data_IF_453946864535
#
_entry.id   IF_453946864535
#
_cell.length_a   1.000
_cell.length_b   1.000
_cell.length_c   1.000
_cell.angle_alpha   90.00
_cell.angle_beta   90.00
_cell.angle_gamma   90.00
#
_symmetry.space_group_name_H-M   'P 1'
#
loop_
_entity.id
_entity.type
_entity.pdbx_description
1 polymer ?
#
# COMPACT_ATOMS: atom_id res chain seq x y z
N UNK A 1 11.90 17.44 -6.93
CA UNK A 1 12.44 17.39 -5.50
C UNK A 1 12.96 18.72 -5.64
N UNK A 2 13.52 19.15 -6.28
CA UNK A 2 14.35 21.07 -6.10
C UNK A 2 12.87 21.75 -5.56
N UNK A 3 12.31 21.56 -6.71
CA UNK A 3 11.23 22.71 -6.41
C UNK A 3 10.09 22.78 -5.22
N UNK A 4 9.85 21.81 -4.48
CA UNK A 4 9.55 21.27 -3.65
C UNK A 4 9.74 22.21 -1.71
N UNK A 5 11.28 22.31 -2.28
CA UNK A 5 12.64 22.68 -1.20
C UNK A 5 12.06 23.84 -0.71
N UNK A 6 11.51 24.87 -1.82
CA UNK A 6 10.97 26.42 -2.09
C UNK A 6 9.66 26.67 -1.68
N UNK A 7 8.51 25.54 -1.72
CA UNK A 7 7.48 25.69 -1.29
C UNK A 7 6.65 24.65 -0.10
N UNK A 8 7.91 23.97 0.38
CA UNK A 8 7.35 23.10 1.73
C UNK A 8 8.27 23.96 2.99
N UNK A 9 7.60 23.14 4.19
CA UNK A 9 8.35 23.26 5.06
C UNK A 9 9.75 23.11 5.20
N UNK A 10 11.04 23.28 5.72
CA UNK A 10 12.41 22.69 5.85
C UNK A 10 12.44 21.36 6.52
N UNK A 11 11.53 21.11 7.24
CA UNK A 11 11.83 19.88 8.72
C UNK A 11 10.95 18.40 7.75
N UNK A 12 9.69 18.79 6.90
CA UNK A 12 9.01 18.00 5.82
C UNK A 12 9.86 17.46 4.70
N UNK A 13 10.94 19.14 4.44
CA UNK A 13 11.47 18.47 2.96
C UNK A 13 12.58 17.41 3.44
N UNK A 14 13.47 17.98 4.84
CA UNK A 14 14.14 16.74 5.17
C UNK A 14 14.17 15.26 5.75
N UNK A 15 12.62 15.44 6.08
CA UNK A 15 11.97 14.07 6.20
C UNK A 15 11.88 13.17 5.26
N UNK A 16 11.47 13.91 3.97
CA UNK A 16 10.97 13.45 2.63
C UNK A 16 12.37 12.97 2.15
N UNK A 17 13.21 13.34 2.37
CA UNK A 17 14.50 12.99 1.58
C UNK A 17 15.78 12.31 2.48
N UNK A 18 15.92 12.49 3.70
CA UNK A 18 16.84 11.65 4.21
C UNK A 18 16.71 10.79 5.52
N UNK A 19 14.99 10.43 5.49
CA UNK A 19 14.69 9.40 6.25
C UNK A 19 14.42 8.33 5.15
N UNK A 20 13.54 7.17 5.18
CA UNK A 20 13.39 5.99 4.43
C UNK A 20 11.71 6.28 4.55
N UNK A 21 11.58 7.04 3.98
CA UNK A 21 10.15 7.74 3.48
C UNK A 21 9.63 7.56 2.11
N UNK A 22 9.33 6.25 1.98
CA UNK A 22 9.08 5.93 0.33
C UNK A 22 7.59 6.71 0.37
N UNK A 23 7.89 7.60 -0.41
CA UNK A 23 6.64 8.62 -0.63
C UNK A 23 6.36 8.68 -2.14
N UNK A 24 5.16 8.18 -2.70
CA UNK A 24 4.74 7.77 -4.06
C UNK A 24 4.28 9.05 -4.58
N UNK A 25 4.33 9.60 -5.69
CA UNK A 25 3.09 10.81 -6.38
C UNK A 25 2.40 10.19 -7.07
N UNK A 26 1.16 10.26 -6.33
CA UNK A 26 -0.23 9.57 -7.26
C UNK A 26 -0.67 10.71 -7.90
N UNK A 27 -0.42 12.24 -7.84
CA UNK A 27 -0.69 13.21 -8.75
C UNK A 27 0.01 14.16 -8.79
N UNK A 28 -0.24 15.06 -9.84
CA UNK A 28 0.32 16.24 -10.81
C UNK A 28 0.54 17.38 -9.39
N UNK A 29 0.27 17.53 -8.83
CA UNK A 29 -0.07 18.38 -7.37
C UNK A 29 1.73 18.35 -7.13
N UNK A 30 2.56 19.99 -6.63
CA UNK A 30 3.66 19.83 -6.49
C UNK A 30 3.83 19.47 -5.62
N UNK A 31 3.00 19.23 -4.31
CA UNK A 31 3.09 18.37 -2.90
C UNK A 31 2.11 17.10 -3.34
N UNK A 32 2.17 15.65 -3.14
CA UNK A 32 1.10 14.84 -2.76
C UNK A 32 1.50 13.46 -2.70
N UNK A 33 2.54 13.40 -1.87
CA UNK A 33 3.10 12.73 -1.86
C UNK A 33 2.45 11.29 -0.46
N UNK A 34 1.86 10.44 -1.13
CA UNK A 34 1.43 9.86 0.03
C UNK A 34 2.23 8.64 0.73
N UNK A 35 2.51 8.50 1.88
CA UNK A 35 3.41 7.28 1.80
C UNK A 35 2.73 6.06 1.32
N UNK A 36 3.58 5.26 1.03
CA UNK A 36 3.82 4.06 0.43
C UNK A 36 2.78 2.76 1.26
N UNK A 37 2.94 2.87 2.45
CA UNK A 37 2.39 2.11 3.07
C UNK A 37 1.04 2.37 3.16
N UNK A 38 0.49 3.40 3.50
CA UNK A 38 -0.99 4.54 3.30
C UNK A 38 -1.16 3.84 2.31
N UNK A 39 -0.67 3.71 0.81
CA UNK A 39 -0.91 3.74 -0.31
C UNK A 39 -1.78 2.06 -0.32
N UNK A 40 -0.61 1.34 0.27
CA UNK A 40 -1.18 -0.07 0.51
C UNK A 40 -2.02 -0.61 1.20
N UNK A 41 -2.32 0.03 1.96
CA UNK A 41 -3.49 -0.67 2.76
C UNK A 41 -4.44 -0.03 2.40
N UNK A 42 -4.75 1.11 1.95
CA UNK A 42 -6.09 2.15 1.39
C UNK A 42 -6.47 1.35 0.11
N UNK A 43 -5.52 0.43 -0.75
CA UNK A 43 -5.79 -0.24 -2.12
C UNK A 43 -6.21 -1.70 -1.19
N UNK A 44 -5.51 -2.25 -0.23
CA UNK A 44 -5.94 -3.42 0.22
C UNK A 44 -7.53 -3.34 0.61
N UNK A 45 -7.59 -2.12 1.85
CA UNK A 45 -9.02 -1.67 1.75
C UNK A 45 -10.37 -1.36 0.92
N UNK A 46 -9.69 -0.95 0.09
CA UNK A 46 -10.40 -0.60 -1.09
C UNK A 46 -11.17 -1.85 -1.83
N UNK A 47 -9.72 -2.89 -2.03
CA UNK A 47 -10.62 -4.57 -2.97
C UNK A 47 -11.46 -4.89 -1.75
N UNK A 48 -11.46 -5.06 -0.15
CA UNK A 48 -11.70 -5.71 0.66
C UNK A 48 -13.72 -4.86 0.83
N UNK A 49 -13.44 -4.19 0.42
CA UNK A 49 -15.03 -2.80 0.84
C UNK A 49 -15.59 -2.77 -0.38
N UNK A 50 -15.43 -2.68 -1.44
CA UNK A 50 -15.72 -2.84 -3.02
C UNK A 50 -16.56 -4.06 -2.67
N UNK A 51 -17.37 -3.55 -4.38
CA UNK A 51 -18.41 -5.02 -4.68
C UNK A 51 -17.72 -6.18 -4.99
N UNK A 52 -18.03 -7.37 -4.40
CA UNK A 52 -17.46 -8.61 -4.25
C UNK A 52 -15.92 -8.37 -3.25
N UNK A 53 -16.08 -7.29 -2.69
CA UNK A 53 -15.05 -8.02 -2.06
C UNK A 53 -15.67 -8.46 -0.28
N UNK A 54 -14.88 -8.68 0.58
CA UNK A 54 -15.10 -9.38 1.68
C UNK A 54 -16.14 -9.00 2.90
N UNK A 55 -16.05 -7.38 2.99
CA UNK A 55 -16.98 -6.58 3.58
C UNK A 55 -17.66 -5.56 2.94
N UNK A 56 -18.38 -6.15 1.66
CA UNK A 56 -19.14 -5.22 0.79
C UNK A 56 -20.29 -5.65 1.45
N UNK A 57 -21.37 -4.66 2.07
CA UNK A 57 -23.17 -4.74 2.18
C UNK A 57 -22.78 -5.43 3.91
N UNK A 58 -23.80 -6.10 4.34
CA UNK A 58 -23.79 -6.13 5.78
C UNK A 58 -22.99 -7.51 6.64
N UNK A 59 -23.28 -8.46 5.52
CA UNK A 59 -22.31 -9.50 6.07
C UNK A 59 -20.98 -10.15 4.89
N UNK A 60 -20.34 -10.90 5.48
CA UNK A 60 -19.40 -11.53 5.03
C UNK A 60 -20.09 -12.86 4.60
N UNK A 61 -19.87 -13.11 3.19
CA UNK A 61 -20.72 -14.46 3.06
C UNK A 61 -19.56 -15.67 2.37
N UNK A 62 -20.51 -16.85 2.78
CA UNK A 62 -19.28 -17.73 2.41
C UNK A 62 -19.11 -18.03 1.00
N UNK A 63 -19.73 -17.81 0.60
CA UNK A 63 -18.75 -17.48 -1.46
C UNK A 63 -17.76 -16.30 -1.36
N UNK A 64 -18.12 -15.33 -0.59
CA UNK A 64 -16.49 -14.31 -1.03
C UNK A 64 -15.42 -15.01 0.32
N UNK A 65 -15.93 -15.12 1.19
CA UNK A 65 -14.59 -15.83 2.22
C UNK A 65 -14.00 -17.07 1.58
N UNK A 66 -14.36 -18.21 1.07
CA UNK A 66 -13.96 -19.16 0.21
C UNK A 66 -12.95 -18.71 -1.00
N UNK A 67 -13.66 -18.10 -1.57
CA UNK A 67 -12.93 -16.84 -2.69
C UNK A 67 -11.02 -16.63 -2.35
N UNK A 68 -11.43 -15.68 -1.19
CA UNK A 68 -10.38 -15.27 -0.40
C UNK A 68 -9.09 -15.94 -0.21
N UNK A 69 -9.68 -17.16 0.91
CA UNK A 69 -9.05 -18.43 1.08
C UNK A 69 -8.22 -18.94 0.08
N UNK A 70 -9.02 -19.00 -1.30
CA UNK A 70 -8.23 -20.13 -2.66
C UNK A 70 -7.54 -19.26 -3.11
N UNK A 71 -7.72 -17.64 -2.85
CA UNK A 71 -7.21 -16.46 -3.64
C UNK A 71 -5.67 -16.84 -3.50
N UNK A 72 -5.78 -16.68 -1.49
CA UNK A 72 -5.05 -16.15 -0.89
C UNK A 72 -3.22 -16.99 -1.68
N UNK A 73 -2.93 -18.46 -1.55
CA UNK A 73 -1.92 -18.70 -2.42
C UNK A 73 -1.65 -18.31 -3.68
N UNK A 74 -2.24 -17.81 -4.12
CA UNK A 74 -1.92 -16.60 -5.40
C UNK A 74 -1.63 -15.41 -5.71
N UNK A 75 -1.77 -15.30 -4.59
CA UNK A 75 -1.36 -13.71 -4.06
C UNK A 75 0.26 -13.77 -3.21
N UNK A 76 0.25 -14.93 -2.65
CA UNK A 76 1.59 -15.08 -2.03
C UNK A 76 3.03 -15.62 -3.10
N UNK A 77 2.75 -16.04 -3.85
CA UNK A 77 3.42 -16.21 -5.14
C UNK A 77 3.99 -14.44 -5.36
N UNK A 78 3.20 -13.31 -5.35
CA UNK A 78 3.30 -12.42 -6.12
C UNK A 78 4.07 -11.57 -4.74
N UNK A 79 4.14 -11.67 -3.65
CA UNK A 79 4.73 -11.48 -2.49
C UNK A 79 5.92 -11.72 -2.51
N UNK A 80 6.37 -13.41 -2.45
CA UNK A 80 7.47 -14.13 -2.70
C UNK A 80 8.58 -13.75 -3.86
N UNK A 81 7.74 -13.06 -5.17
CA UNK A 81 8.42 -12.35 -6.21
C UNK A 81 9.04 -11.15 -5.60
N UNK A 82 7.90 -10.25 -5.23
CA UNK A 82 8.16 -9.15 -4.51
C UNK A 82 9.63 -9.14 -3.76
N UNK A 83 9.24 -9.68 -2.65
CA UNK A 83 10.86 -10.25 -1.68
C UNK A 83 11.75 -10.58 -2.20
N UNK A 84 11.65 -11.47 -3.42
CA UNK A 84 13.24 -12.03 -3.96
C UNK A 84 13.97 -10.75 -4.55
N UNK A 85 12.73 -9.44 -5.64
CA UNK A 85 13.19 -8.68 -6.03
C UNK A 85 13.70 -7.26 -5.16
N UNK A 86 13.23 -7.29 -3.75
CA UNK A 86 13.57 -6.01 -3.26
C UNK A 86 14.52 -6.72 -2.29
N UNK A 87 14.85 -7.93 -1.67
CA UNK A 87 15.79 -8.20 -1.55
C UNK A 87 15.47 -8.49 0.49
N UNK A 88 13.92 -8.15 0.69
CA UNK A 88 13.27 -7.66 2.11
C UNK A 88 12.71 -8.90 2.18
N UNK A 89 12.93 -9.77 3.41
CA UNK A 89 12.20 -11.09 3.84
C UNK A 89 10.50 -10.44 4.79
N UNK A 90 9.81 -10.50 4.32
CA UNK A 90 8.38 -10.02 5.54
C UNK A 90 8.30 -11.38 5.97
N UNK A 91 8.66 -11.78 7.52
CA UNK A 91 8.15 -12.28 8.08
C UNK A 91 7.01 -11.82 8.81
N UNK A 92 5.13 -12.76 8.65
CA UNK A 92 4.38 -12.09 9.81
C UNK A 92 4.79 -11.78 11.13
N UNK A 93 4.56 -11.17 11.85
CA UNK A 93 4.91 -10.91 13.47
C UNK A 93 3.51 -12.25 13.75
N UNK A 94 3.98 -13.46 15.15
CA UNK A 94 2.70 -13.89 14.93
C UNK A 94 2.28 -13.44 16.64
#
# INVERSE_FOLDING_TARGET
MEICKNSMDPEDYRKMSQKDCHVVRRNNKLWSGTPLDMIIEQELMRHMKTSGGLTHGREITDSTLSRWITGMPHCLKVTEALESFSGVITVASE
#
